data_IF_274027094204
#
_entry.id   IF_274027094204
#
_cell.length_a   1.000
_cell.length_b   1.000
_cell.length_c   1.000
_cell.angle_alpha   90.00
_cell.angle_beta   90.00
_cell.angle_gamma   90.00
#
_symmetry.space_group_name_H-M   'P 1'
#
loop_
_entity.id
_entity.type
_entity.pdbx_description
1 polymer ?
#
# COMPACT_ATOMS: atom_id res chain seq x y z
N UNK A 1 12.92 -5.70 6.93
CA UNK A 1 11.02 -5.06 6.82
C UNK A 1 11.46 -4.09 6.10
N UNK A 2 10.12 -4.16 4.88
CA UNK A 2 9.78 -3.12 4.25
C UNK A 2 8.35 -2.30 4.42
N UNK A 3 7.56 -1.49 4.43
CA UNK A 3 6.64 -0.70 4.37
C UNK A 3 6.82 0.08 2.94
N UNK A 4 5.42 0.36 3.14
CA UNK A 4 4.44 1.18 2.19
C UNK A 4 3.38 2.45 3.18
N UNK A 5 3.37 3.67 2.93
CA UNK A 5 2.50 4.44 3.48
C UNK A 5 1.35 4.98 2.48
N UNK A 6 0.09 4.48 3.17
CA UNK A 6 -0.70 5.21 2.22
C UNK A 6 -0.88 6.97 2.67
N UNK A 7 -0.34 7.82 1.99
CA UNK A 7 -0.19 9.49 2.03
C UNK A 7 -1.26 10.18 1.16
N UNK A 8 -1.99 10.91 1.72
CA UNK A 8 -2.49 11.96 0.87
C UNK A 8 -1.67 12.91 -0.01
N UNK A 9 -1.93 12.68 -1.30
CA UNK A 9 -1.61 13.21 -2.34
C UNK A 9 -1.05 14.92 -2.17
N UNK A 10 -2.61 15.27 -2.02
CA UNK A 10 -2.38 17.21 -2.40
C UNK A 10 -2.10 17.75 -0.44
N UNK A 11 -2.11 16.84 0.56
CA UNK A 11 -1.44 17.17 1.91
C UNK A 11 0.20 16.08 2.40
N UNK A 12 0.70 15.46 1.63
CA UNK A 12 1.08 14.56 1.83
C UNK A 12 1.33 14.03 3.67
N UNK A 13 -0.10 14.05 4.05
CA UNK A 13 0.04 13.60 5.18
C UNK A 13 -0.11 12.16 5.53
N UNK A 14 0.53 11.44 6.07
CA UNK A 14 0.53 9.88 5.99
C UNK A 14 -1.00 9.75 6.36
N UNK A 15 -1.65 8.38 6.23
CA UNK A 15 -3.14 8.26 6.17
C UNK A 15 -2.99 6.89 7.30
N UNK A 16 -2.21 5.86 6.73
CA UNK A 16 -1.88 4.48 6.83
C UNK A 16 -0.73 3.49 6.84
N UNK A 17 -0.18 3.00 7.11
CA UNK A 17 1.22 2.48 6.86
C UNK A 17 0.92 0.82 6.85
N UNK A 18 1.65 0.20 5.87
CA UNK A 18 1.75 -1.24 5.32
C UNK A 18 2.81 -1.70 5.76
N UNK A 19 3.18 -2.71 6.15
CA UNK A 19 4.57 -3.62 6.51
C UNK A 19 4.30 -5.02 6.08
N UNK A 20 5.67 -5.23 5.50
CA UNK A 20 5.57 -6.82 5.01
C UNK A 20 6.43 -7.93 6.36
N UNK A 21 5.85 -8.23 6.81
CA UNK A 21 6.22 -9.64 7.61
C UNK A 21 6.45 -11.17 7.20
N UNK A 22 7.03 -11.22 6.34
CA UNK A 22 7.36 -12.89 5.84
C UNK A 22 6.46 -12.40 4.31
N UNK A 23 5.11 -12.90 4.94
CA UNK A 23 4.32 -13.36 3.55
C UNK A 23 2.64 -12.23 3.72
N UNK A 24 3.12 -12.26 5.53
CA UNK A 24 1.98 -11.56 6.02
C UNK A 24 1.56 -9.86 5.54
N UNK A 25 1.18 -8.82 5.23
CA UNK A 25 1.04 -7.33 5.19
C UNK A 25 -0.01 -7.23 6.35
N UNK A 26 1.03 -6.65 7.23
CA UNK A 26 0.16 -5.86 8.60
C UNK A 26 -0.18 -4.30 8.23
N UNK A 27 -1.25 -3.80 8.14
CA UNK A 27 -2.26 -2.28 8.30
C UNK A 27 -2.48 -1.44 9.51
N UNK A 28 -2.20 -0.15 10.05
CA UNK A 28 -2.33 0.46 10.97
C UNK A 28 -2.30 1.54 10.25
N UNK A 29 -2.73 2.70 11.21
CA UNK A 29 -3.08 3.73 10.76
C UNK A 29 -4.78 3.83 10.81
N UNK A 30 -5.38 5.25 10.41
CA UNK A 30 -6.65 5.93 10.49
C UNK A 30 -7.25 4.85 9.38
N UNK A 31 -6.94 4.94 8.05
CA UNK A 31 -7.53 4.20 6.98
C UNK A 31 -6.79 2.98 6.48
N UNK A 32 -6.39 2.87 7.65
CA UNK A 32 -5.47 0.99 7.57
C UNK A 32 -6.88 -0.29 6.42
N UNK A 33 -8.13 0.19 6.66
CA UNK A 33 -8.92 -0.77 6.07
C UNK A 33 -8.70 0.16 3.70
N UNK A 34 -8.95 0.71 4.25
CA UNK A 34 -8.64 1.47 2.72
C UNK A 34 -7.43 1.62 2.16
N UNK A 35 -6.01 1.77 2.91
CA UNK A 35 -5.43 0.85 2.37
C UNK A 35 -5.48 -0.40 2.13
N UNK A 36 -5.54 -1.48 2.67
CA UNK A 36 -5.89 -2.77 2.07
C UNK A 36 -6.39 -3.21 1.32
N UNK A 37 -7.74 -2.15 0.79
CA UNK A 37 -8.64 -2.25 -0.43
C UNK A 37 -8.03 -2.01 -1.44
N UNK A 38 -7.47 -0.58 -1.46
CA UNK A 38 -6.41 -0.50 -2.28
C UNK A 38 -5.48 -1.73 -2.97
N UNK A 39 -4.91 -1.90 -1.59
CA UNK A 39 -3.92 -2.62 -2.55
C UNK A 39 -4.20 -4.31 -3.03
N UNK A 40 -5.87 -5.10 -2.32
CA UNK A 40 -6.53 -6.21 -2.51
C UNK A 40 -6.55 -5.80 -4.24
N UNK A 41 -7.34 -4.64 -4.39
CA UNK A 41 -7.70 -3.99 -6.00
C UNK A 41 -6.58 -4.04 -7.00
N UNK A 42 -5.15 -4.08 -6.58
CA UNK A 42 -4.54 -4.11 -7.15
C UNK A 42 -3.88 -5.26 -7.42
N UNK A 43 -3.68 -6.35 -6.44
CA UNK A 43 -3.55 -7.70 -5.98
C UNK A 43 -4.58 -8.53 -7.12
N UNK A 44 -5.60 -8.32 -7.26
CA UNK A 44 -6.75 -8.88 -7.86
C UNK A 44 -6.45 -8.56 -9.32
N UNK A 45 -6.43 -6.75 -9.50
CA UNK A 45 -5.99 -6.32 -10.94
C UNK A 45 -4.76 -7.30 -11.74
N UNK A 46 -3.92 -8.01 -11.23
CA UNK A 46 -2.44 -8.53 -11.67
C UNK A 46 -2.76 -9.95 -11.50
N UNK A 47 -3.63 -10.80 -10.85
CA UNK A 47 -3.75 -12.04 -10.09
C UNK A 47 -3.07 -12.42 -9.47
N UNK A 48 -2.27 -11.83 -8.50
CA UNK A 48 -1.26 -11.63 -7.00
C UNK A 48 -1.89 -11.98 -6.16
N UNK A 49 -0.88 -12.15 -5.02
CA UNK A 49 -1.06 -12.21 -3.63
C UNK A 49 -1.01 -10.54 -3.33
N UNK A 50 -1.07 -10.39 -1.72
CA UNK A 50 -1.47 -9.11 -1.65
C UNK A 50 0.15 -8.81 -1.36
N UNK A 51 1.10 -9.55 -0.62
CA UNK A 51 2.46 -9.48 -0.10
C UNK A 51 3.43 -9.68 -1.76
N UNK A 52 2.88 -10.13 -3.34
CA UNK A 52 3.30 -9.61 -3.89
C UNK A 52 3.36 -8.44 -4.78
N UNK A 53 1.63 -8.17 -4.55
CA UNK A 53 1.33 -6.75 -5.28
C UNK A 53 2.10 -5.54 -4.21
N UNK A 54 2.44 -5.93 -2.62
CA UNK A 54 3.06 -4.89 -1.89
C UNK A 54 4.46 -4.91 -2.87
N UNK A 55 5.16 -5.85 -3.07
CA UNK A 55 6.68 -6.05 -3.40
C UNK A 55 6.56 -5.76 -4.84
N UNK A 56 5.43 -5.16 -5.84
CA UNK A 56 5.61 -5.21 -6.93
C UNK A 56 5.28 -3.19 -6.90
N UNK A 57 4.55 -2.94 -6.18
CA UNK A 57 4.06 -1.47 -5.77
C UNK A 57 5.96 -1.12 -5.17
N UNK A 58 6.24 -1.25 -4.23
CA UNK A 58 7.51 -1.10 -3.65
C UNK A 58 8.69 -1.21 -5.06
N UNK A 59 8.72 -2.10 -5.57
CA UNK A 59 9.55 -1.92 -7.12
C UNK A 59 9.69 -0.62 -8.32
N UNK A 60 8.02 -0.55 -8.23
CA UNK A 60 7.74 0.45 -9.31
C UNK A 60 7.21 1.47 -8.90
N UNK A 61 6.46 1.68 -7.55
CA UNK A 61 5.81 2.93 -7.24
C UNK A 61 4.57 3.86 -8.11
N UNK A 62 3.43 3.42 -7.61
CA UNK A 62 2.43 4.00 -8.25
C UNK A 62 1.15 4.46 -7.90
N UNK A 63 1.03 5.82 -7.81
CA UNK A 63 0.19 6.86 -7.85
C UNK A 63 -0.80 7.12 -8.71
N UNK A 64 -1.75 7.04 -8.32
CA UNK A 64 -3.32 7.79 -9.54
C UNK A 64 -4.55 7.54 -8.98
N UNK A 65 -4.29 9.06 -8.25
CA UNK A 65 -5.49 8.97 -7.37
C UNK A 65 -4.95 10.57 -6.32
N UNK A 66 -6.27 10.97 -5.53
CA UNK A 66 -5.84 11.73 -4.28
C UNK A 66 -5.26 10.96 -3.11
N UNK A 67 -4.90 10.08 -2.85
CA UNK A 67 -4.31 8.97 -2.14
C UNK A 67 -3.58 7.80 -2.92
N UNK A 68 -2.30 7.66 -2.92
CA UNK A 68 -1.28 6.89 -3.06
C UNK A 68 -0.27 6.34 -2.01
N UNK A 69 -0.16 5.13 -2.64
CA UNK A 69 1.43 4.48 -1.49
C UNK A 69 2.49 4.86 -1.78
N UNK A 70 3.13 5.13 -1.22
CA UNK A 70 4.51 5.65 -1.23
C UNK A 70 5.45 4.54 -0.44
N UNK A 71 6.58 4.16 -0.98
CA UNK A 71 7.54 4.03 -0.25
C UNK A 71 8.07 5.31 0.76
N UNK A 72 8.62 5.36 1.86
CA UNK A 72 9.61 5.89 2.99
C UNK A 72 10.75 5.62 2.58
#
# INVERSE_FOLDING_TARGET
>A
MAELLLVDTETDAERARLTLDGDEVRYSGEDADLARDILRDRARARDVTEAEAFRQYRRWGWANGPLALRTP
#
